data_IF_785621189488
#
_entry.id   IF_785621189488
#
_cell.length_a   1.000
_cell.length_b   1.000
_cell.length_c   1.000
_cell.angle_alpha   90.00
_cell.angle_beta   90.00
_cell.angle_gamma   90.00
#
_symmetry.space_group_name_H-M   'P 1'
#
loop_
_entity.id
_entity.type
_entity.pdbx_description
1 polymer ?
#
# COMPACT_ATOMS: atom_id res chain seq x y z
N UNK A 1 -8.10 -0.70 6.09
CA UNK A 1 -8.16 0.71 5.47
C UNK A 1 -9.33 1.03 5.27
N UNK A 2 -9.63 2.18 4.64
CA UNK A 2 -10.28 3.01 4.52
C UNK A 2 -9.83 3.88 3.17
N UNK A 3 -10.38 3.90 1.77
CA UNK A 3 -9.94 4.35 0.85
C UNK A 3 -11.04 5.46 1.00
N UNK A 4 -10.84 6.74 1.01
CA UNK A 4 -11.63 8.05 0.45
C UNK A 4 -11.43 8.41 -1.21
N UNK A 5 -12.56 8.34 -2.24
CA UNK A 5 -12.30 8.23 -3.18
C UNK A 5 -13.95 8.55 -4.20
N UNK A 6 -13.99 9.89 -4.25
CA UNK A 6 -15.01 10.72 -5.11
C UNK A 6 -16.33 10.83 -3.84
N UNK A 7 -15.82 11.21 -2.55
CA UNK A 7 -16.42 11.66 -1.38
C UNK A 7 -17.28 10.11 -1.15
N UNK A 8 -17.28 9.37 -1.53
CA UNK A 8 -17.27 7.80 -1.10
C UNK A 8 -15.86 7.17 -0.27
N UNK A 9 -16.29 6.53 0.81
CA UNK A 9 -15.85 5.45 1.70
C UNK A 9 -15.67 4.33 1.14
N UNK A 10 -14.45 3.69 1.13
CA UNK A 10 -14.21 1.92 0.96
C UNK A 10 -13.53 1.47 1.51
N UNK A 11 -14.04 0.62 2.40
CA UNK A 11 -13.43 -0.22 3.27
C UNK A 11 -12.71 -1.33 2.29
N UNK A 12 -11.76 -1.73 3.13
CA UNK A 12 -10.46 -2.87 1.90
C UNK A 12 -9.91 -3.41 3.18
N UNK A 13 -9.55 -5.07 3.20
CA UNK A 13 -8.83 -5.56 4.21
C UNK A 13 -7.47 -5.45 3.26
N UNK A 14 -6.22 -5.02 4.12
CA UNK A 14 -4.54 -5.33 2.90
C UNK A 14 -4.33 -6.47 4.02
N UNK A 15 -3.21 -7.15 3.16
CA UNK A 15 -2.34 -8.09 3.72
C UNK A 15 -1.40 -8.44 2.79
N UNK A 16 0.40 -8.36 3.92
CA UNK A 16 1.49 -8.31 2.66
C UNK A 16 1.31 -10.12 2.02
N UNK A 17 1.39 -10.24 1.10
CA UNK A 17 1.26 -11.66 0.36
C UNK A 17 2.77 -12.02 0.24
N UNK A 18 3.24 -11.03 0.16
CA UNK A 18 5.09 -11.19 -0.09
C UNK A 18 5.96 -10.24 -0.03
N UNK A 19 7.23 -10.75 0.12
CA UNK A 19 8.40 -9.41 0.46
C UNK A 19 9.72 -10.37 -0.11
N UNK A 20 10.22 -9.65 -0.96
CA UNK A 20 11.84 -10.12 -1.29
C UNK A 20 12.37 -8.54 -1.31
N UNK A 21 13.79 -8.74 -1.46
CA UNK A 21 14.83 -8.22 -1.07
C UNK A 21 14.45 -6.77 -2.21
N UNK A 22 13.83 -6.58 -3.03
CA UNK A 22 13.48 -5.69 -4.43
C UNK A 22 12.38 -5.16 -4.20
N UNK A 23 11.41 -5.90 -3.80
CA UNK A 23 9.77 -5.47 -3.79
C UNK A 23 9.11 -5.98 -2.72
N UNK A 24 7.78 -5.59 -2.35
CA UNK A 24 6.95 -6.48 -1.61
C UNK A 24 5.74 -6.29 -2.45
N UNK A 25 4.66 -7.39 -1.96
CA UNK A 25 3.39 -7.67 -2.61
C UNK A 25 2.69 -7.28 -1.49
N UNK A 26 1.67 -6.67 -2.10
CA UNK A 26 -0.16 -6.21 -0.64
C UNK A 26 -1.22 -6.93 -1.82
N UNK A 27 -1.87 -7.52 -1.27
CA UNK A 27 -3.04 -8.02 -1.73
C UNK A 27 -4.25 -7.18 -0.72
N UNK A 28 -4.94 -6.46 -1.41
CA UNK A 28 -6.09 -5.50 -1.30
C UNK A 28 -7.50 -6.28 -1.64
N UNK A 29 -7.83 -6.23 -0.19
CA UNK A 29 -9.35 -7.19 -0.75
C UNK A 29 -10.89 -6.27 -0.30
N UNK A 30 -11.23 -6.02 -1.50
CA UNK A 30 -12.42 -4.79 -1.32
C UNK A 30 -13.92 -6.18 -1.09
N UNK A 31 -15.16 -5.82 -1.18
CA UNK A 31 -16.21 -6.54 -1.31
C UNK A 31 -16.48 -7.34 -2.54
N UNK A 32 -16.23 -7.18 -3.47
CA UNK A 32 -16.45 -7.92 -4.84
C UNK A 32 -14.68 -8.07 -5.72
N UNK A 33 -13.85 -7.28 -5.11
CA UNK A 33 -13.04 -7.41 -6.06
C UNK A 33 -11.22 -7.71 -4.98
N UNK A 34 -10.50 -8.31 -5.50
CA UNK A 34 -9.17 -8.32 -5.12
C UNK A 34 -8.15 -7.54 -6.43
N UNK A 35 -6.98 -6.96 -5.75
CA UNK A 35 -6.20 -6.00 -6.24
C UNK A 35 -4.93 -6.32 -5.82
N UNK A 36 -3.93 -6.69 -6.60
CA UNK A 36 -2.39 -6.65 -6.21
C UNK A 36 -1.92 -5.98 -6.09
N UNK A 37 -1.16 -5.46 -5.18
CA UNK A 37 -0.11 -3.87 -5.30
C UNK A 37 1.19 -4.36 -5.36
N UNK A 38 2.35 -3.82 -5.72
CA UNK A 38 3.51 -3.93 -5.77
C UNK A 38 4.23 -2.33 -5.44
N UNK A 39 5.37 -2.77 -4.47
CA UNK A 39 5.98 -1.68 -4.18
C UNK A 39 7.48 -1.97 -3.94
N UNK A 40 8.50 -0.90 -3.77
CA UNK A 40 10.00 -1.17 -4.09
C UNK A 40 10.67 -0.46 -3.06
N UNK A 41 9.25 -0.27 -2.00
CA UNK A 41 9.75 0.38 -0.50
C UNK A 41 11.23 -0.83 0.06
N UNK A 42 11.39 -2.19 -0.17
CA UNK A 42 12.29 -3.35 0.34
C UNK A 42 13.68 -2.75 -0.17
N UNK A 43 13.30 -2.20 -1.67
CA UNK A 43 14.56 -2.31 -2.26
C UNK A 43 14.98 -0.17 -1.77
N UNK A 44 14.61 0.60 -1.28
CA UNK A 44 14.93 1.73 -0.95
C UNK A 44 15.36 1.44 0.59
N UNK A 45 14.99 0.79 0.95
CA UNK A 45 15.28 0.22 2.74
C UNK A 45 16.48 -0.70 2.12
N UNK A 46 17.19 -1.59 1.23
CA UNK A 46 18.32 -1.91 1.34
C UNK A 46 19.40 -1.03 0.41
N UNK A 47 18.91 0.26 0.34
CA UNK A 47 19.49 1.23 -0.17
C UNK A 47 20.15 2.00 0.30
N UNK A 48 19.43 1.93 1.75
CA UNK A 48 19.59 3.27 2.74
C UNK A 48 18.87 4.65 2.08
N UNK A 49 18.13 4.12 1.29
CA UNK A 49 17.09 5.77 0.60
C UNK A 49 15.27 5.78 1.36
N UNK A 50 15.41 5.27 2.83
CA UNK A 50 14.56 5.27 3.50
C UNK A 50 13.61 6.16 3.56
N UNK A 51 14.05 7.80 3.93
CA UNK A 51 13.98 8.71 3.33
C UNK A 51 12.70 9.00 1.54
N UNK A 52 13.07 8.18 0.80
CA UNK A 52 12.62 8.30 -0.69
C UNK A 52 10.62 7.71 -0.49
N UNK A 53 9.99 7.99 -1.02
CA UNK A 53 8.81 7.46 -1.23
C UNK A 53 9.06 6.52 -1.84
N UNK A 54 8.21 5.58 -1.57
CA UNK A 54 8.49 4.13 -2.21
C UNK A 54 7.30 4.59 -3.27
N UNK A 55 7.30 4.19 -4.87
CA UNK A 55 6.56 3.81 -5.84
C UNK A 55 5.62 2.34 -5.36
N UNK A 56 4.43 3.16 -5.68
CA UNK A 56 3.32 1.79 -5.47
C UNK A 56 2.75 1.25 -6.69
N UNK A 57 2.25 0.08 -7.53
CA UNK A 57 2.30 -0.20 -8.71
C UNK A 57 0.89 -1.16 -8.67
N UNK A 58 -0.27 -1.20 -9.18
CA UNK A 58 -1.19 -2.52 -9.55
C UNK A 58 -0.61 -3.45 -10.56
N UNK A 59 -0.52 -4.59 -9.45
CA UNK A 59 0.23 -5.78 -10.77
C UNK A 59 -0.57 -6.58 -11.14
N UNK A 60 -2.32 -6.38 -10.60
CA UNK A 60 -3.18 -7.49 -10.96
C UNK A 60 -4.53 -6.99 -10.23
N UNK A 61 -5.86 -7.38 -10.66
CA UNK A 61 -6.96 -6.80 -10.74
C UNK A 61 -7.60 -5.43 -11.23
N UNK A 62 -8.65 -5.34 -11.90
CA UNK A 62 -8.87 -4.31 -12.28
C UNK A 62 -9.65 -3.08 -11.86
N UNK A 63 -8.53 -1.96 -12.38
CA UNK A 63 -9.15 -0.70 -11.71
C UNK A 63 -9.70 -0.07 -12.59
N UNK A 64 -10.77 0.10 -12.92
CA UNK A 64 -11.26 0.43 -14.33
C UNK A 64 -11.10 1.94 -13.65
N UNK A 65 -10.44 2.58 -13.16
CA UNK A 65 -10.42 4.41 -13.05
C UNK A 65 -9.39 4.63 -12.44
N UNK A 66 -8.61 5.43 -13.44
CA UNK A 66 -6.89 5.79 -13.21
C UNK A 66 -7.06 6.72 -11.68
N UNK A 67 -8.21 7.81 -11.72
CA UNK A 67 -8.38 8.12 -9.99
C UNK A 67 -8.45 7.12 -8.98
N UNK A 68 -9.15 6.24 -9.33
CA UNK A 68 -8.85 5.59 -8.41
C UNK A 68 -7.83 4.60 -7.50
N UNK A 69 -6.99 4.18 -8.61
CA UNK A 69 -5.87 4.00 -8.67
C UNK A 69 -4.77 4.61 -7.71
N UNK A 70 -5.00 6.05 -7.96
CA UNK A 70 -3.53 7.14 -7.22
C UNK A 70 -4.20 6.59 -5.91
N UNK A 71 -5.93 7.43 -5.42
CA UNK A 71 -6.19 6.57 -3.97
C UNK A 71 -6.03 6.16 -3.87
N UNK A 72 -5.94 4.83 -4.49
CA UNK A 72 -5.96 3.53 -3.53
C UNK A 72 -4.38 3.41 -3.16
N UNK A 73 -3.22 3.93 -4.12
CA UNK A 73 -1.76 3.61 -3.33
C UNK A 73 -1.76 5.12 -2.23
N UNK A 74 -1.91 6.17 -2.43
CA UNK A 74 -2.16 7.28 -1.31
C UNK A 74 -2.39 6.59 -0.15
N UNK A 75 -3.89 5.97 -0.18
CA UNK A 75 -4.15 5.19 1.21
C UNK A 75 -3.25 4.10 1.56
N UNK A 76 -2.94 3.02 0.75
CA UNK A 76 -2.28 2.59 1.29
C UNK A 76 -0.59 2.47 1.60
N UNK A 77 -0.02 3.49 1.23
CA UNK A 77 0.85 4.19 1.78
C UNK A 77 0.84 4.87 3.08
N UNK A 78 -0.51 5.54 3.11
CA UNK A 78 -0.50 6.06 4.96
C UNK A 78 -1.07 4.69 5.75
N UNK A 79 -1.29 3.72 5.07
CA UNK A 79 -1.82 2.88 6.39
C UNK A 79 -0.65 1.87 6.93
N UNK A 80 0.03 1.74 5.41
CA UNK A 80 1.90 1.27 5.99
C UNK A 80 2.84 1.98 7.07
N UNK A 81 2.57 3.37 6.36
CA UNK A 81 3.54 4.30 7.76
C UNK A 81 2.91 4.11 9.22
N UNK A 82 1.49 4.64 8.83
CA UNK A 82 0.80 4.52 10.45
C UNK A 82 1.09 3.19 10.88
N UNK A 83 1.41 2.11 10.36
CA UNK A 83 1.81 0.86 10.97
C UNK A 83 3.26 0.99 11.51
N UNK A 84 3.99 1.26 10.72
CA UNK A 84 6.17 1.68 11.32
C UNK A 84 5.43 2.50 11.99
N UNK A 85 4.86 3.64 12.44
CA UNK A 85 4.70 4.57 13.51
C UNK A 85 4.61 4.37 14.54
N UNK A 86 3.41 3.54 15.05
CA UNK A 86 3.06 3.18 15.78
C UNK A 86 3.92 2.00 16.67
N UNK A 87 4.46 1.27 15.96
CA UNK A 87 5.84 -0.05 16.11
C UNK A 87 7.26 1.03 17.13
N UNK A 88 7.23 2.08 16.48
CA UNK A 88 8.63 3.43 16.49
C UNK A 88 7.64 3.59 18.48
N UNK A 89 6.68 3.92 18.64
CA UNK A 89 6.30 4.40 20.02
C UNK A 89 6.06 3.71 21.32
N UNK A 90 6.35 2.22 21.05
CA UNK A 90 6.55 1.22 22.23
C UNK A 90 7.67 0.75 22.63
N UNK A 91 8.72 1.36 22.30
CA UNK A 91 10.06 0.88 22.95
C UNK A 91 10.82 2.26 23.38
N UNK A 92 10.11 3.53 24.11
CA UNK A 92 10.70 4.82 24.66
C UNK A 92 10.14 3.99 26.38
#
# INVERSE_FOLDING_TARGET
MLINWNGKNFRVQVARISRDRAKERYEIRGRNKVIIVESNKPLLENKNLDDWMPTYRVTSGQVHTPGFEKALTDALHKHLTALTSSTYNRRG
#
